data_IF_998415557872
#
_entry.id   IF_998415557872
#
_cell.length_a   1.000
_cell.length_b   1.000
_cell.length_c   1.000
_cell.angle_alpha   90.00
_cell.angle_beta   90.00
_cell.angle_gamma   90.00
#
_symmetry.space_group_name_H-M   'P 1'
#
loop_
_entity.id
_entity.type
_entity.pdbx_description
1 polymer ?
#
# COMPACT_ATOMS: atom_id res chain seq x y z
N UNK A 1 30.08 -17.24 -18.52
CA UNK A 1 29.22 -17.38 -19.54
C UNK A 1 27.86 -17.68 -19.70
N UNK A 2 27.48 -18.49 -18.51
CA UNK A 2 26.35 -19.13 -17.94
C UNK A 2 25.63 -17.74 -17.09
N UNK A 3 26.09 -16.91 -16.58
CA UNK A 3 25.48 -15.41 -15.77
C UNK A 3 24.22 -14.61 -16.34
N UNK A 4 24.37 -14.66 -17.65
CA UNK A 4 23.59 -14.03 -18.94
C UNK A 4 22.06 -14.60 -19.23
N UNK A 5 21.78 -16.12 -18.71
CA UNK A 5 20.55 -16.77 -19.05
C UNK A 5 19.70 -16.07 -17.81
N UNK A 6 19.56 -15.54 -17.21
CA UNK A 6 18.55 -15.56 -15.96
C UNK A 6 17.91 -14.27 -15.69
N UNK A 7 18.90 -13.07 -16.38
CA UNK A 7 17.48 -12.12 -16.63
C UNK A 7 16.78 -11.51 -17.90
N UNK A 8 15.86 -12.68 -17.90
CA UNK A 8 14.67 -12.47 -18.88
C UNK A 8 14.40 -10.96 -19.09
N UNK A 9 13.70 -10.46 -19.87
CA UNK A 9 13.36 -8.81 -20.10
C UNK A 9 12.18 -9.03 -19.26
N UNK A 10 11.11 -9.92 -19.31
CA UNK A 10 9.86 -9.99 -17.87
C UNK A 10 10.13 -9.79 -16.71
N UNK A 11 11.75 -9.96 -16.02
CA UNK A 11 11.89 -9.91 -15.04
C UNK A 11 12.00 -8.07 -14.39
N UNK A 12 13.00 -7.31 -15.14
CA UNK A 12 13.16 -5.98 -15.44
C UNK A 12 11.35 -5.30 -15.46
N UNK A 13 10.68 -5.36 -16.78
CA UNK A 13 9.87 -4.74 -16.47
C UNK A 13 8.82 -5.22 -15.64
N UNK A 14 8.49 -6.18 -15.16
CA UNK A 14 7.66 -6.67 -13.58
C UNK A 14 8.21 -5.77 -12.21
N UNK A 15 9.60 -5.79 -12.76
CA UNK A 15 9.97 -4.47 -11.47
C UNK A 15 9.73 -3.09 -11.62
N UNK A 16 9.98 -2.65 -12.59
CA UNK A 16 9.36 -1.47 -12.61
C UNK A 16 7.77 -0.67 -12.48
N UNK A 17 7.52 -1.96 -12.89
CA UNK A 17 5.89 -1.92 -13.33
C UNK A 17 5.59 -2.15 -11.47
N UNK A 18 5.92 -3.13 -11.01
CA UNK A 18 5.93 -2.69 -8.99
C UNK A 18 6.48 -1.65 -8.42
N UNK A 19 7.63 -1.11 -8.91
CA UNK A 19 7.63 0.49 -8.28
C UNK A 19 7.18 1.39 -8.57
N UNK A 20 6.37 1.56 -10.11
CA UNK A 20 5.66 2.26 -10.30
C UNK A 20 4.15 2.25 -9.01
N UNK A 21 4.04 1.12 -9.04
CA UNK A 21 2.88 1.04 -8.43
C UNK A 21 2.22 1.17 -6.82
N UNK A 22 3.97 0.74 -6.60
CA UNK A 22 4.24 1.01 -4.84
C UNK A 22 4.40 2.52 -4.84
N UNK A 23 4.99 3.04 -5.81
CA UNK A 23 5.39 5.18 -5.61
C UNK A 23 3.61 5.99 -5.53
N UNK A 24 3.17 5.21 -6.71
CA UNK A 24 1.59 6.05 -6.29
C UNK A 24 0.74 5.30 -5.53
N UNK A 25 0.74 4.29 -5.03
CA UNK A 25 0.20 3.63 -3.63
C UNK A 25 0.55 4.31 -2.59
N UNK A 26 2.01 4.84 -2.62
CA UNK A 26 2.30 5.05 -1.36
C UNK A 26 2.50 6.86 -1.05
N UNK A 27 2.00 7.24 -2.34
CA UNK A 27 1.51 8.90 -2.51
C UNK A 27 0.47 8.86 -2.14
N UNK A 28 -0.51 7.99 -2.15
CA UNK A 28 -1.97 8.00 -2.26
C UNK A 28 -2.51 7.70 -0.58
N UNK A 29 -1.54 7.00 0.19
CA UNK A 29 -1.60 6.43 1.26
C UNK A 29 -1.19 7.98 2.00
N UNK A 30 0.01 8.15 1.87
CA UNK A 30 0.60 9.43 2.66
C UNK A 30 -0.34 10.54 2.48
N UNK A 31 -1.03 11.02 0.96
CA UNK A 31 -1.72 12.03 1.07
C UNK A 31 -3.14 11.78 1.91
N UNK A 32 -3.53 10.58 1.86
CA UNK A 32 -5.10 9.91 2.95
C UNK A 32 -4.83 9.89 4.05
N UNK A 33 -3.49 9.47 4.88
CA UNK A 33 -3.34 9.31 6.05
C UNK A 33 -2.86 10.35 6.27
N UNK A 34 -2.19 11.17 6.12
CA UNK A 34 -1.42 12.75 6.68
C UNK A 34 -3.09 13.63 6.68
N UNK A 35 -3.87 13.68 5.60
CA UNK A 35 -5.10 13.98 5.59
C UNK A 35 -5.49 13.91 7.58
N UNK A 36 -5.99 12.62 7.64
CA UNK A 36 -6.88 12.28 8.71
C UNK A 36 -5.73 12.72 10.05
N UNK A 37 -4.92 12.67 9.90
CA UNK A 37 -4.23 13.55 10.84
C UNK A 37 -3.95 14.83 11.17
N UNK A 38 -4.51 15.76 10.20
CA UNK A 38 -4.18 17.08 10.03
C UNK A 38 -5.54 17.78 10.24
N UNK A 39 -6.86 17.34 10.26
CA UNK A 39 -8.03 17.64 9.67
C UNK A 39 -8.99 17.75 11.05
N UNK A 40 -9.51 18.69 11.14
CA UNK A 40 -10.07 18.80 12.50
C UNK A 40 -11.17 18.11 12.98
N UNK A 41 -11.39 17.07 13.90
CA UNK A 41 -12.07 16.13 14.58
C UNK A 41 -13.78 16.14 13.83
N UNK A 42 -14.28 17.47 13.89
CA UNK A 42 -15.63 17.60 12.96
C UNK A 42 -15.62 17.21 12.18
N UNK A 43 -14.67 17.68 10.56
CA UNK A 43 -14.67 17.64 9.03
C UNK A 43 -14.37 15.76 9.48
N UNK A 44 -13.30 15.73 9.81
CA UNK A 44 -12.85 13.69 9.78
C UNK A 44 -14.35 13.26 10.09
N UNK A 45 -15.20 13.28 11.28
CA UNK A 45 -16.30 12.79 11.36
C UNK A 45 -17.82 13.05 10.63
N UNK A 46 -17.56 14.10 9.85
CA UNK A 46 -18.51 14.84 8.76
C UNK A 46 -18.50 13.53 7.44
N UNK A 47 -17.33 13.17 7.03
CA UNK A 47 -17.28 12.36 6.20
C UNK A 47 -17.25 11.11 6.42
N UNK A 48 -17.16 10.19 7.71
CA UNK A 48 -17.44 9.17 7.88
C UNK A 48 -18.07 9.43 9.22
N UNK A 49 -19.18 9.30 9.69
CA UNK A 49 -20.62 9.30 11.12
C UNK A 49 -20.27 8.25 11.81
N UNK A 50 -20.17 7.01 11.34
CA UNK A 50 -20.07 5.84 12.00
C UNK A 50 -18.53 5.64 12.63
N UNK A 51 -17.60 6.43 12.61
CA UNK A 51 -16.62 6.37 13.14
C UNK A 51 -16.41 7.66 14.49
N UNK A 52 -15.47 7.06 15.22
CA UNK A 52 -15.32 8.42 15.93
C UNK A 52 -14.08 8.94 15.41
N UNK A 53 -13.45 10.24 15.58
CA UNK A 53 -12.37 10.81 15.10
C UNK A 53 -10.51 10.16 15.84
N UNK A 54 -11.04 9.66 17.11
CA UNK A 54 -9.58 8.92 17.50
C UNK A 54 -9.71 7.86 16.40
N UNK A 55 -10.75 7.23 15.52
CA UNK A 55 -10.75 5.80 14.87
C UNK A 55 -9.72 6.26 13.84
N UNK A 56 -10.47 7.23 12.97
CA UNK A 56 -10.23 7.58 12.09
C UNK A 56 -8.58 8.16 11.84
N UNK A 57 -8.33 8.84 12.76
CA UNK A 57 -6.70 9.14 13.36
C UNK A 57 -6.10 8.22 13.04
N UNK A 58 -6.29 6.84 13.99
CA UNK A 58 -5.63 5.35 13.89
C UNK A 58 -5.36 4.91 12.63
N UNK A 59 -6.82 5.13 11.62
CA UNK A 59 -6.37 4.19 10.15
C UNK A 59 -5.54 5.72 9.67
N UNK A 60 -5.17 6.43 9.94
CA UNK A 60 -4.53 7.56 9.35
C UNK A 60 -2.93 7.31 9.43
N UNK A 61 -2.53 7.10 10.93
CA UNK A 61 -1.51 6.32 11.07
C UNK A 61 -0.88 5.31 10.40
N UNK A 62 -2.00 4.39 10.30
CA UNK A 62 -1.58 3.11 9.81
C UNK A 62 -1.57 3.04 8.27
N UNK A 63 -2.13 3.67 7.51
CA UNK A 63 -2.24 4.51 5.76
C UNK A 63 -0.64 5.29 5.76
N UNK A 64 -0.31 6.05 6.55
CA UNK A 64 0.81 6.69 6.62
C UNK A 64 2.00 6.10 6.99
N UNK A 65 2.08 4.96 7.93
CA UNK A 65 2.62 3.93 8.30
C UNK A 65 2.84 3.12 6.87
N UNK A 66 1.74 2.50 6.45
CA UNK A 66 2.34 1.71 5.05
C UNK A 66 2.53 2.04 4.03
N UNK A 67 2.04 3.57 3.67
CA UNK A 67 2.59 4.11 2.83
C UNK A 67 4.28 4.29 2.60
N UNK A 68 4.62 4.84 3.81
CA UNK A 68 5.91 4.46 4.00
C UNK A 68 7.23 3.14 4.05
N UNK A 69 6.26 2.11 4.40
CA UNK A 69 6.42 1.01 4.42
C UNK A 69 6.76 0.65 2.92
N UNK A 70 5.87 0.67 2.28
CA UNK A 70 5.89 0.53 0.64
C UNK A 70 6.84 0.84 -0.29
N UNK A 71 7.70 1.87 0.05
CA UNK A 71 8.70 2.54 -0.94
C UNK A 71 10.10 2.77 0.07
N UNK A 72 10.05 3.13 1.47
CA UNK A 72 11.34 3.27 2.22
C UNK A 72 12.39 2.12 2.01
N UNK A 73 11.64 0.77 3.01
CA UNK A 73 12.31 -0.57 2.40
C UNK A 73 13.57 -0.79 1.44
N UNK A 74 12.52 -0.40 0.17
CA UNK A 74 13.04 -0.63 -1.06
C UNK A 74 13.88 0.11 -1.18
N UNK A 75 14.03 1.26 -0.75
CA UNK A 75 15.16 2.22 -0.86
C UNK A 75 16.16 2.32 -0.48
N UNK A 76 15.84 1.99 0.87
CA UNK A 76 16.94 1.78 1.39
C UNK A 76 17.84 0.29 1.85
N UNK A 77 17.58 -0.51 0.99
CA UNK A 77 17.50 -2.01 0.36
C UNK A 77 18.10 -2.37 1.75
N UNK A 78 17.27 -2.08 2.94
CA UNK A 78 17.06 -2.74 4.12
C UNK A 78 15.56 -3.03 4.49
N UNK A 79 15.55 -4.43 5.39
CA UNK A 79 13.89 -4.63 5.55
C UNK A 79 13.26 -4.78 4.76
N UNK A 80 13.86 -5.53 3.93
CA UNK A 80 12.81 -5.23 2.50
C UNK A 80 11.44 -6.24 2.36
N UNK A 81 11.41 -7.25 3.31
CA UNK A 81 10.37 -8.01 3.87
C UNK A 81 9.22 -6.90 4.17
N UNK A 82 9.33 -5.80 4.56
CA UNK A 82 8.44 -4.95 5.55
C UNK A 82 7.56 -4.05 3.88
N UNK A 83 8.06 -4.21 2.53
CA UNK A 83 7.23 -3.55 1.59
C UNK A 83 5.94 -4.50 1.60
N UNK A 84 5.68 -6.07 1.19
CA UNK A 84 5.01 -7.14 0.89
C UNK A 84 3.98 -7.05 2.17
N UNK A 85 4.62 -6.63 3.48
CA UNK A 85 3.44 -6.80 4.23
C UNK A 85 2.99 -5.44 4.86
N UNK A 86 3.52 -4.24 4.44
CA UNK A 86 3.09 -3.07 4.49
C UNK A 86 1.96 -3.03 3.15
N UNK A 87 1.80 -3.84 2.26
CA UNK A 87 1.20 -3.67 1.22
C UNK A 87 0.19 -4.73 1.83
N UNK A 88 -0.06 -5.96 2.40
CA UNK A 88 -0.74 -6.45 2.67
C UNK A 88 -2.34 -5.70 3.86
N UNK A 89 -1.34 -5.03 4.93
CA UNK A 89 -1.60 -4.21 5.61
C UNK A 89 -2.28 -3.40 4.96
N UNK A 90 -2.70 -2.95 4.23
CA UNK A 90 -3.35 -1.85 3.40
C UNK A 90 -4.33 -2.30 2.98
N UNK A 91 -4.26 -3.84 2.42
CA UNK A 91 -5.42 -4.33 1.68
C UNK A 91 -6.01 -4.26 2.58
N UNK A 92 -6.02 -5.23 4.13
CA UNK A 92 -6.72 -5.09 5.12
C UNK A 92 -7.34 -3.61 5.35
N UNK A 93 -6.91 -2.14 5.43
CA UNK A 93 -7.14 -1.50 5.42
C UNK A 93 -8.43 -1.39 4.45
N UNK A 94 -8.05 -1.25 2.96
CA UNK A 94 -9.03 -1.07 2.06
C UNK A 94 -10.31 -2.32 1.77
N UNK A 95 -10.32 -3.52 2.36
CA UNK A 95 -11.38 -4.40 2.74
C UNK A 95 -12.34 -3.51 3.89
N UNK A 96 -11.72 -2.96 4.56
CA UNK A 96 -12.06 -2.40 5.73
C UNK A 96 -13.18 -1.24 5.05
N UNK A 97 -12.46 -0.19 4.09
CA UNK A 97 -13.11 0.92 3.54
C UNK A 97 -14.11 0.68 2.50
N UNK A 98 -14.04 -0.35 1.52
CA UNK A 98 -14.87 -0.81 0.41
C UNK A 98 -16.00 -1.06 1.75
N UNK A 99 -16.38 -1.56 2.48
CA UNK A 99 -17.70 -2.37 3.33
C UNK A 99 -18.14 -0.51 3.62
N UNK A 100 -17.31 0.52 4.32
CA UNK A 100 -18.15 1.33 4.65
C UNK A 100 -18.17 1.67 3.58
N UNK A 101 -17.34 2.48 2.32
CA UNK A 101 -17.97 3.47 1.46
C UNK A 101 -18.99 2.72 0.52
N UNK A 102 -19.12 1.26 0.67
CA UNK A 102 -20.72 0.50 -0.19
C UNK A 102 -21.38 1.44 0.72
N UNK A 103 -22.01 0.71 1.78
CA UNK A 103 -22.92 1.04 3.19
C UNK A 103 -23.60 2.89 2.95
N UNK A 104 -22.16 3.37 2.33
CA UNK A 104 -22.73 4.79 2.59
C UNK A 104 -23.17 5.32 1.07
N UNK A 105 -22.21 5.07 0.01
CA UNK A 105 -22.31 5.58 -1.26
C UNK A 105 -22.74 4.39 -2.55
N UNK A 106 -23.07 2.82 -1.56
CA UNK A 106 -23.55 1.72 -2.52
C UNK A 106 -22.05 1.61 -3.48
N UNK A 107 -22.27 1.00 -4.75
CA UNK A 107 -21.03 0.73 -5.67
C UNK A 107 -20.00 2.00 -6.05
N UNK A 108 -20.98 3.30 -6.29
CA UNK A 108 -19.65 4.10 -6.38
C UNK A 108 -19.04 4.29 -5.45
N UNK A 109 -19.87 4.20 -4.31
CA UNK A 109 -17.93 5.14 -3.20
C UNK A 109 -17.43 3.33 -2.78
N UNK A 110 -17.57 2.54 -3.33
CA UNK A 110 -17.15 1.41 -2.85
C UNK A 110 -15.49 0.96 -4.01
N UNK A 111 -15.73 1.54 -5.53
CA UNK A 111 -14.86 1.51 -6.46
C UNK A 111 -13.54 1.75 -6.14
N UNK A 112 -13.36 3.21 -5.63
CA UNK A 112 -11.58 3.59 -5.21
C UNK A 112 -11.33 2.76 -3.99
N UNK A 113 -11.87 2.51 -3.11
CA UNK A 113 -11.16 1.79 -2.61
C UNK A 113 -10.89 -0.30 -2.73
N UNK A 114 -11.97 -0.67 -3.56
CA UNK A 114 -11.68 -1.79 -4.13
C UNK A 114 -10.59 -1.96 -5.34
N UNK A 115 -10.58 -0.72 -6.36
CA UNK A 115 -9.46 -0.91 -7.47
C UNK A 115 -7.76 -1.18 -6.01
N UNK A 116 -7.84 0.07 -5.32
CA UNK A 116 -6.86 0.38 -5.03
C UNK A 116 -6.50 -0.86 -4.03
N UNK A 117 -7.33 -1.50 -3.25
CA UNK A 117 -7.06 -2.14 -2.67
C UNK A 117 -6.28 -3.86 -3.49
N UNK A 118 -6.94 -3.86 -4.97
CA UNK A 118 -6.49 -5.06 -5.99
C UNK A 118 -4.98 -4.58 -6.20
N UNK A 119 -4.91 -3.14 -5.92
CA UNK A 119 -3.35 -2.68 -6.78
C UNK A 119 -2.52 -2.97 -5.21
N UNK A 120 -3.24 -2.73 -4.57
CA UNK A 120 -1.98 -3.45 -3.10
C UNK A 120 -1.84 -4.75 -3.16
N UNK A 121 -2.87 -5.56 -3.01
CA UNK A 121 -2.93 -7.08 -3.26
C UNK A 121 -1.85 -7.33 -4.38
N UNK A 122 -2.02 -6.71 -5.65
CA UNK A 122 -0.78 -7.29 -6.56
C UNK A 122 0.84 -6.88 -6.35
N UNK A 123 0.39 -5.55 -5.54
CA UNK A 123 2.18 -5.20 -5.15
C UNK A 123 2.65 -6.05 -4.07
N UNK A 124 1.31 -6.47 -3.35
CA UNK A 124 2.24 -7.33 -2.41
C UNK A 124 2.74 -9.02 -2.33
N UNK A 125 1.64 -9.18 -3.67
CA UNK A 125 2.05 -10.84 -4.04
C UNK A 125 3.22 -10.49 -4.85
N UNK A 126 3.46 -9.64 -5.78
CA UNK A 126 4.50 -9.30 -6.31
C UNK A 126 5.52 -9.51 -5.90
N UNK A 127 5.53 -8.53 -4.24
CA UNK A 127 7.09 -8.59 -4.32
C UNK A 127 7.14 -9.64 -3.42
N UNK A 128 5.93 -10.47 -2.99
CA UNK A 128 6.65 -11.35 -2.06
C UNK A 128 7.20 -12.62 -2.61
N UNK A 129 6.54 -12.47 -4.41
CA UNK A 129 6.38 -14.26 -4.46
C UNK A 129 7.45 -14.04 -6.23
N UNK A 130 7.16 -12.80 -6.69
CA UNK A 130 7.41 -12.55 -8.40
C UNK A 130 8.65 -12.02 -8.20
N UNK A 131 9.03 -10.75 -7.85
CA UNK A 131 10.24 -10.03 -7.87
C UNK A 131 10.59 -9.43 -6.43
N UNK A 132 10.66 -10.12 -5.46
CA UNK A 132 11.07 -9.69 -4.21
C UNK A 132 12.31 -8.24 -4.54
N UNK A 133 12.42 -7.12 -3.41
CA UNK A 133 13.28 -6.54 -3.32
C UNK A 133 14.61 -6.74 -2.68
N UNK A 134 15.70 -6.70 -3.06
CA UNK A 134 17.03 -6.53 -3.00
C UNK A 134 17.18 -6.11 -1.59
N UNK A 135 17.65 -7.16 -0.28
CA UNK A 135 18.32 -6.37 0.68
C UNK A 135 19.46 -6.40 0.61
N UNK A 136 20.26 -5.11 1.11
CA UNK A 136 21.68 -5.64 1.51
C UNK A 136 22.42 -6.29 2.49
N UNK A 137 21.73 -7.55 3.09
CA UNK A 137 22.44 -8.38 4.01
C UNK A 137 22.65 -9.56 2.91
N UNK A 138 22.60 -9.60 1.91
CA UNK A 138 22.33 -10.79 0.73
C UNK A 138 21.77 -12.02 1.29
N UNK A 139 20.59 -12.25 1.75
CA UNK A 139 19.76 -13.61 2.15
C UNK A 139 18.37 -12.46 1.05
N UNK A 140 18.77 -13.78 0.14
CA UNK A 140 17.59 -14.09 -0.67
C UNK A 140 16.70 -15.02 0.05
N UNK A 141 15.74 -14.65 0.25
CA UNK A 141 14.41 -15.35 0.95
C UNK A 141 13.80 -15.90 -0.04
#
# INVERSE_FOLDING_TARGET
MAATLGETPRGKGLHYTLWTFQVLLALLFLFAGVMKLVLPAEKLTEQSTQFSAAFLRFIGVVETLGGLGMVLPGMLKTKTGLTPLAAAGLVLVMIGATMVSYQMKGMEGAAVPVVTGIVAAFVAYGRWRLAPLPDRGGRVR
#
